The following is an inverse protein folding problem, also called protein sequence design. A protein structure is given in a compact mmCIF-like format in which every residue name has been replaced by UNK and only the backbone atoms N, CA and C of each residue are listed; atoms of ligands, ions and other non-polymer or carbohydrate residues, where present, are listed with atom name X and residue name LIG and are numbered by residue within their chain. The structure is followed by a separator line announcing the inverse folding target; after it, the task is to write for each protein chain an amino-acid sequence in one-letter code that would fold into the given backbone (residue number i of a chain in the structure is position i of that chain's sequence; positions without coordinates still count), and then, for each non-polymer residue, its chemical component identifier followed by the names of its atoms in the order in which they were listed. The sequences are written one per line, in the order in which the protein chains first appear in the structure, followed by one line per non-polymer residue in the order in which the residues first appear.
data_IF_973498613951
#
_entry.id   IF_973498613951
#
_cell.length_a   1.000
_cell.length_b   1.000
_cell.length_c   1.000
_cell.angle_alpha   90.00
_cell.angle_beta   90.00
_cell.angle_gamma   90.00
#
_symmetry.space_group_name_H-M   'P 1'
#
loop_
_entity.id
_entity.type
_entity.pdbx_description
1 polymer ?
#
# COMPACT_ATOMS: atom_id res chain seq x y z
N UNK A 1 1.55 -8.74 29.52
CA UNK A 1 1.10 -8.33 27.91
C UNK A 1 2.06 -8.84 27.11
N UNK A 2 1.66 -10.11 26.70
CA UNK A 2 2.25 -10.49 25.19
C UNK A 2 2.02 -9.44 24.35
N UNK A 3 3.04 -8.90 23.98
CA UNK A 3 2.95 -8.23 22.64
C UNK A 3 2.71 -8.71 21.33
N UNK A 4 1.21 -8.52 20.57
CA UNK A 4 0.93 -8.92 18.88
C UNK A 4 2.02 -8.69 18.27
N UNK A 5 1.59 -9.66 17.62
CA UNK A 5 2.53 -10.20 16.47
C UNK A 5 2.15 -8.77 15.19
N UNK A 6 3.72 -8.30 14.87
CA UNK A 6 3.73 -7.24 13.88
C UNK A 6 3.12 -7.28 12.71
N UNK A 7 2.52 -8.36 12.10
CA UNK A 7 1.80 -8.95 11.22
C UNK A 7 0.39 -8.59 11.43
N UNK A 8 0.22 -9.19 12.99
CA UNK A 8 -1.51 -9.35 13.14
C UNK A 8 -2.06 -7.64 13.44
N UNK A 9 -0.69 -6.90 13.53
CA UNK A 9 -1.65 -5.69 14.27
C UNK A 9 -1.24 -4.71 12.94
N UNK A 10 -0.85 -4.95 11.68
CA UNK A 10 -0.55 -4.51 10.48
C UNK A 10 -2.01 -5.04 9.51
N UNK A 11 -2.33 -5.88 9.43
CA UNK A 11 -3.46 -6.71 9.25
C UNK A 11 -4.90 -6.10 9.52
N UNK A 12 -4.86 -5.84 11.37
CA UNK A 12 -5.46 -5.50 12.05
C UNK A 12 -6.09 -3.82 11.43
N UNK A 13 -5.21 -3.03 11.37
CA UNK A 13 -5.25 -1.61 10.96
C UNK A 13 -5.39 -1.39 9.48
N UNK A 14 -5.20 -2.47 8.82
CA UNK A 14 -5.91 -2.52 7.18
C UNK A 14 -7.28 -2.74 6.90
N UNK A 15 -7.76 -3.77 7.81
CA UNK A 15 -9.19 -3.55 8.27
C UNK A 15 -9.94 -2.72 8.72
N UNK A 16 -9.22 -1.82 10.01
CA UNK A 16 -9.88 -1.11 9.88
C UNK A 16 -10.29 0.21 9.17
N UNK A 17 -8.70 0.29 8.32
CA UNK A 17 -8.64 1.23 6.84
C UNK A 17 -9.53 1.09 5.85
N UNK A 18 -10.11 0.26 5.62
CA UNK A 18 -10.96 -0.52 4.85
C UNK A 18 -12.53 -0.12 4.63
N UNK A 19 -12.44 -0.50 6.46
CA UNK A 19 -14.18 -0.35 6.87
C UNK A 19 -14.39 1.30 7.07
N UNK A 20 -13.25 2.26 7.06
CA UNK A 20 -13.48 3.62 7.34
C UNK A 20 -13.42 4.33 5.83
N UNK A 21 -13.25 3.10 5.03
CA UNK A 21 -13.45 4.15 3.80
C UNK A 21 -14.85 3.95 3.05
N UNK A 22 -15.29 4.68 3.41
CA UNK A 22 -16.78 5.16 2.66
C UNK A 22 -15.95 6.40 2.01
N UNK A 23 -16.07 6.39 0.81
CA UNK A 23 -15.33 8.40 0.03
C UNK A 23 -16.43 7.80 -0.43
N UNK A 24 -17.48 8.54 0.04
CA UNK A 24 -18.55 8.92 -0.49
C UNK A 24 -18.58 10.82 -1.54
N UNK A 25 -17.04 11.02 -1.60
CA UNK A 25 -17.08 11.75 -3.02
C UNK A 25 -17.42 11.61 -4.12
N UNK A 26 -18.28 12.63 -4.62
CA UNK A 26 -19.18 11.86 -6.12
C UNK A 26 -18.02 12.38 -7.08
N UNK A 27 -17.14 12.64 -6.93
CA UNK A 27 -15.83 13.25 -7.91
C UNK A 27 -14.79 12.60 -7.67
N UNK A 28 -14.23 12.02 -9.09
CA UNK A 28 -12.68 11.51 -9.38
C UNK A 28 -11.96 11.69 -8.24
N UNK A 29 -10.97 10.88 -7.78
CA UNK A 29 -10.06 11.38 -7.21
C UNK A 29 -8.73 11.04 -7.88
N UNK A 30 -7.38 12.29 -8.25
CA UNK A 30 -6.57 12.41 -8.39
C UNK A 30 -5.36 12.01 -7.50
N UNK A 31 -4.53 10.96 -6.82
CA UNK A 31 -3.76 11.14 -6.11
C UNK A 31 -2.53 11.48 -6.62
N UNK A 32 -1.26 12.65 -5.92
CA UNK A 32 0.20 12.35 -6.22
C UNK A 32 0.58 11.91 -5.41
N UNK A 33 1.73 11.04 -5.83
CA UNK A 33 2.52 10.29 -4.81
C UNK A 33 3.94 9.93 -5.64
N UNK A 34 4.71 9.77 -4.48
CA UNK A 34 6.23 9.55 -5.06
C UNK A 34 7.03 9.78 -3.57
N UNK A 35 8.07 9.80 -4.05
CA UNK A 35 8.97 10.16 -2.95
C UNK A 35 8.82 11.45 -2.68
N UNK A 36 9.79 11.70 -0.96
CA UNK A 36 9.77 13.47 -0.74
C UNK A 36 10.45 14.00 -1.83
N UNK A 37 10.60 15.50 -1.71
CA UNK A 37 11.05 16.30 -3.22
C UNK A 37 11.24 15.84 -4.15
N UNK A 38 9.98 15.10 -4.49
CA UNK A 38 9.72 14.73 -5.92
C UNK A 38 9.09 16.00 -6.46
N UNK A 39 7.97 16.52 -5.92
CA UNK A 39 7.46 17.97 -6.63
C UNK A 39 5.85 17.73 -6.85
N UNK A 40 5.87 16.81 -6.12
CA UNK A 40 4.04 16.69 -5.72
C UNK A 40 3.22 17.45 -5.34
N UNK A 41 3.17 18.18 -4.39
CA UNK A 41 2.42 19.25 -3.69
C UNK A 41 2.91 20.64 -4.77
N UNK A 42 3.92 21.15 -5.22
CA UNK A 42 4.24 21.60 -6.02
C UNK A 42 3.28 21.42 -7.79
N UNK A 43 3.52 20.27 -8.18
CA UNK A 43 2.71 20.11 -9.22
C UNK A 43 1.28 20.20 -9.32
N UNK A 44 0.96 19.74 -7.88
CA UNK A 44 -0.49 20.04 -7.78
C UNK A 44 -0.94 21.56 -7.48
N UNK A 45 -0.52 22.40 -7.45
CA UNK A 45 -0.59 23.71 -7.36
C UNK A 45 -0.56 24.39 -8.50
N UNK A 46 0.27 23.66 -9.75
CA UNK A 46 0.04 24.16 -10.71
C UNK A 46 -1.19 23.66 -11.69
N UNK A 47 -1.54 22.18 -11.35
CA UNK A 47 -2.63 21.87 -11.83
C UNK A 47 -4.26 22.11 -11.44
N UNK A 48 -4.32 22.71 -10.55
CA UNK A 48 -5.26 23.83 -9.52
C UNK A 48 -4.86 25.07 -9.83
N UNK A 49 -3.91 25.90 -10.35
CA UNK A 49 -4.13 27.21 -10.73
C UNK A 49 -3.26 28.22 -9.24
N UNK A 50 -3.37 27.51 -8.45
CA UNK A 50 -2.44 28.12 -7.19
C UNK A 50 -1.09 28.22 -7.15
N UNK A 51 -1.04 29.12 -8.31
CA UNK A 51 0.42 29.39 -8.63
C UNK A 51 1.03 30.66 -7.59
N UNK A 52 0.49 31.51 -7.05
CA UNK A 52 1.35 32.39 -6.35
C UNK A 52 0.62 32.41 -5.12
N UNK A 53 -0.98 31.76 -4.80
CA UNK A 53 -1.07 31.51 -3.66
C UNK A 53 -1.26 29.86 -3.17
N UNK A 54 -0.48 29.59 -2.84
CA UNK A 54 -0.21 27.77 -2.92
C UNK A 54 -1.21 27.13 -1.91
N UNK A 55 -1.78 26.44 -2.26
CA UNK A 55 -2.82 25.30 -1.47
C UNK A 55 -2.01 24.32 -0.50
N UNK A 56 -1.31 23.77 -1.68
CA UNK A 56 -0.44 22.91 -1.13
C UNK A 56 0.76 23.32 -0.87
N UNK A 57 0.96 23.19 0.34
CA UNK A 57 2.52 24.65 0.76
C UNK A 57 3.37 23.84 0.38
N UNK A 58 4.71 24.37 0.21
CA UNK A 58 5.86 23.52 -0.57
C UNK A 58 7.38 24.67 0.57
N UNK A 59 7.99 23.40 0.54
CA UNK A 59 9.33 24.37 1.21
C UNK A 59 10.23 22.95 1.43
N UNK A 60 11.31 23.54 2.07
CA UNK A 60 12.61 22.65 2.26
C UNK A 60 11.97 21.74 3.60
N UNK A 61 11.69 22.34 4.74
CA UNK A 61 10.65 21.60 5.80
C UNK A 61 9.70 20.86 5.11
N UNK A 62 9.80 19.53 5.64
CA UNK A 62 8.56 18.93 4.99
C UNK A 62 7.52 19.29 5.81
N UNK A 63 6.28 19.67 4.64
CA UNK A 63 4.94 20.50 5.26
C UNK A 63 4.17 19.10 5.27
N UNK A 64 3.98 18.21 4.38
CA UNK A 64 2.51 17.08 4.53
C UNK A 64 2.76 15.91 5.33
N UNK A 65 2.21 16.20 6.14
CA UNK A 65 1.72 15.02 7.14
C UNK A 65 0.94 13.96 7.14
N UNK A 66 0.06 14.96 6.27
CA UNK A 66 -1.36 14.25 6.53
C UNK A 66 -1.96 14.20 5.07
N UNK A 67 -3.03 13.64 4.55
CA UNK A 67 -3.36 14.06 3.19
C UNK A 67 -4.15 15.18 3.35
N UNK A 68 -4.03 16.23 2.07
CA UNK A 68 -4.07 17.26 1.77
C UNK A 68 -5.21 17.07 0.29
N UNK A 69 -6.26 17.78 0.47
CA UNK A 69 -6.98 17.55 -0.72
C UNK A 69 -7.98 19.06 -1.08
N UNK A 70 -8.22 18.82 -2.38
CA UNK A 70 -8.93 20.23 -3.23
C UNK A 70 -9.28 19.73 -4.30
N UNK A 71 -10.72 20.24 -4.08
CA UNK A 71 -11.82 20.11 -5.43
C UNK A 71 -11.31 20.77 -6.28
N UNK A 72 -11.76 20.59 -7.34
CA UNK A 72 -11.80 21.22 -8.75
C UNK A 72 -13.00 20.92 -9.27
N UNK A 73 -13.55 21.47 -10.51
CA UNK A 73 -14.48 21.54 -11.23
C UNK A 73 -15.25 20.03 -11.49
N UNK A 74 -13.93 19.25 -11.59
CA UNK A 74 -14.32 17.91 -12.44
C UNK A 74 -13.61 16.71 -11.39
N UNK A 75 -12.77 17.14 -10.67
CA UNK A 75 -11.98 15.97 -9.92
C UNK A 75 -11.57 16.69 -8.60
N UNK A 76 -11.01 15.38 -7.20
CA UNK A 76 -10.52 16.10 -6.69
C UNK A 76 -8.80 15.74 -6.61
N UNK A 77 -7.87 16.76 -6.19
CA UNK A 77 -6.35 16.65 -6.33
C UNK A 77 -6.22 16.36 -4.34
N UNK A 78 -5.58 15.43 -4.44
CA UNK A 78 -5.21 14.63 -3.13
C UNK A 78 -3.40 14.31 -3.33
N UNK A 79 -2.90 15.41 -2.13
CA UNK A 79 -1.35 15.63 -2.24
C UNK A 79 -1.35 14.79 -0.93
N UNK A 80 -0.26 13.60 -1.47
CA UNK A 80 -0.06 12.63 -0.38
C UNK A 80 1.66 12.50 0.01
N UNK A 81 1.88 12.64 1.73
CA UNK A 81 2.91 12.52 2.52
C UNK A 81 4.14 12.32 1.72
N UNK A 82 4.80 12.62 1.33
CA UNK A 82 6.10 12.08 0.97
C UNK A 82 6.80 10.58 1.54
N UNK A 83 7.02 9.69 0.56
CA UNK A 83 7.52 8.13 1.31
C UNK A 83 8.89 8.24 1.22
N UNK A 84 9.70 7.70 2.10
CA UNK A 84 11.03 7.15 1.96
C UNK A 84 11.65 7.55 3.15
N UNK A 85 10.85 7.94 3.95
CA UNK A 85 11.61 8.30 5.78
C UNK A 85 10.57 8.19 7.05
N UNK A 86 9.45 8.06 6.82
CA UNK A 86 9.10 7.51 8.51
C UNK A 86 7.63 6.39 7.93
N UNK A 87 7.35 5.59 8.87
CA UNK A 87 6.36 4.58 8.71
C UNK A 87 5.06 5.70 8.83
N UNK A 88 5.03 6.18 9.97
CA UNK A 88 3.80 6.80 10.12
C UNK A 88 3.34 7.54 8.72
N UNK A 89 4.14 8.39 8.10
CA UNK A 89 3.39 9.09 6.75
C UNK A 89 3.32 8.33 5.74
N UNK A 90 4.09 6.71 5.88
CA UNK A 90 3.87 5.99 4.84
C UNK A 90 2.29 5.17 4.81
N UNK A 91 1.50 4.97 6.48
CA UNK A 91 0.16 4.42 6.08
C UNK A 91 -0.75 5.73 5.47
N UNK A 92 -0.45 7.21 5.74
CA UNK A 92 -1.25 8.22 4.74
C UNK A 92 -1.14 8.22 3.81
N UNK A 93 -0.06 7.95 3.41
CA UNK A 93 0.36 8.26 1.62
C UNK A 93 -0.38 6.51 0.96
N UNK A 94 -0.66 5.52 1.63
CA UNK A 94 -1.18 4.29 1.25
C UNK A 94 -2.61 4.87 1.16
N UNK A 95 -3.26 5.22 2.00
CA UNK A 95 -4.93 5.62 2.79
C UNK A 95 -5.29 6.48 1.47
N UNK A 96 -4.14 7.48 0.95
CA UNK A 96 -4.24 8.37 -0.37
C UNK A 96 -3.96 7.41 -1.57
N UNK A 97 -3.89 6.54 -2.11
CA UNK A 97 -3.53 5.22 -3.03
C UNK A 97 -4.60 4.67 -2.87
N UNK A 98 -5.22 4.24 -1.75
CA UNK A 98 -6.64 3.19 -1.73
C UNK A 98 -7.83 4.00 -2.15
N UNK A 99 -7.32 4.96 -1.73
CA UNK A 99 -8.87 6.21 -2.37
C UNK A 99 -8.45 6.96 -3.50
N UNK A 100 -7.67 6.84 -4.50
CA UNK A 100 -7.58 6.63 -5.75
C UNK A 100 -8.25 6.26 -7.10
N UNK A 101 -8.28 7.56 -8.03
CA UNK A 101 -8.80 6.82 -8.98
C UNK A 101 -7.59 6.76 -10.11
N UNK A 102 -6.99 7.66 -10.20
CA UNK A 102 -6.14 7.76 -10.62
C UNK A 102 -4.78 8.59 -9.86
N UNK A 103 -4.09 8.11 -10.25
CA UNK A 103 -2.31 7.98 -9.25
C UNK A 103 -1.29 8.26 -10.31
N UNK A 104 -0.62 9.88 -10.15
CA UNK A 104 0.52 10.39 -10.73
C UNK A 104 1.64 10.08 -9.94
N UNK A 105 2.35 9.20 -10.44
CA UNK A 105 3.21 8.87 -9.53
C UNK A 105 4.58 10.29 -10.19
N UNK A 106 4.92 11.09 -9.73
CA UNK A 106 5.77 11.79 -9.26
C UNK A 106 7.18 10.94 -9.45
N UNK A 107 8.08 11.23 -10.27
CA UNK A 107 9.47 11.17 -9.90
C UNK A 107 10.56 12.43 -10.30
N UNK A 108 11.53 12.56 -9.89
CA UNK A 108 12.60 13.89 -9.87
C UNK A 108 13.51 13.06 -10.38
N UNK A 109 13.90 13.41 -11.66
CA UNK A 109 15.59 12.97 -11.85
C UNK A 109 16.92 13.46 -11.14
N UNK A 110 17.89 13.22 -10.92
CA UNK A 110 18.57 12.96 -12.59
C UNK A 110 18.79 11.48 -12.95
N UNK A 111 18.64 10.26 -12.03
CA UNK A 111 18.26 8.89 -12.50
C UNK A 111 17.51 8.21 -12.69
N UNK A 112 17.57 7.03 -13.62
CA UNK A 112 16.23 5.95 -13.44
C UNK A 112 15.43 5.70 -12.27
N UNK A 113 14.56 4.85 -11.95
CA UNK A 113 14.07 4.69 -10.76
C UNK A 113 14.83 3.96 -9.83
N UNK A 114 15.08 3.95 -8.78
CA UNK A 114 15.31 3.87 -7.82
C UNK A 114 14.94 2.39 -6.98
N UNK A 115 15.73 1.89 -6.44
CA UNK A 115 15.33 1.04 -5.57
C UNK A 115 13.59 0.91 -4.36
N UNK A 116 13.78 2.37 -4.02
CA UNK A 116 12.70 2.17 -3.05
C UNK A 116 11.39 2.70 -4.10
N UNK A 117 11.61 3.41 -5.19
CA UNK A 117 10.52 3.74 -6.02
C UNK A 117 9.72 2.55 -6.38
N UNK A 118 10.38 1.70 -7.13
CA UNK A 118 10.13 0.16 -7.75
C UNK A 118 9.58 -0.18 -6.41
N UNK A 119 10.33 -0.42 -5.42
CA UNK A 119 9.38 -0.81 -3.96
C UNK A 119 8.03 -0.40 -4.12
N UNK A 120 7.68 0.76 -3.97
CA UNK A 120 6.58 2.33 -3.86
C UNK A 120 5.63 0.97 -5.63
N UNK A 121 5.98 1.05 -6.27
CA UNK A 121 5.75 0.28 -7.47
C UNK A 121 4.75 -0.58 -7.51
N UNK A 122 5.86 -1.81 -7.20
CA UNK A 122 5.29 -2.73 -6.81
C UNK A 122 4.46 -3.42 -5.83
N UNK A 123 4.08 -1.76 -5.23
CA UNK A 123 2.79 -2.30 -4.18
C UNK A 123 1.32 -1.23 -4.39
N UNK A 124 1.84 -0.26 -5.46
CA UNK A 124 1.04 -0.08 -6.44
C UNK A 124 0.37 -0.85 -7.35
N UNK A 125 1.25 -1.86 -7.96
CA UNK A 125 0.76 -3.04 -8.88
C UNK A 125 -0.03 -4.22 -7.98
N UNK A 126 0.87 -4.05 -6.70
CA UNK A 126 -0.71 -5.38 -5.83
C UNK A 126 -2.11 -4.33 -5.52
N UNK A 127 -2.42 -3.05 -5.65
CA UNK A 127 -3.23 -2.33 -4.72
C UNK A 127 -4.14 -2.52 -6.29
N UNK A 128 -4.00 -2.19 -7.71
CA UNK A 128 -4.43 -1.69 -8.68
C UNK A 128 -4.66 -3.14 -9.58
N UNK A 129 -4.36 -4.27 -9.36
CA UNK A 129 -3.55 -5.48 -10.10
C UNK A 129 -3.66 -4.95 -11.90
N UNK A 130 -4.21 -5.37 -12.35
CA UNK A 130 -4.89 -5.34 -13.73
C UNK A 130 -5.09 -3.70 -14.22
N UNK A 131 -5.49 -3.25 -13.34
CA UNK A 131 -5.72 -1.65 -14.60
C UNK A 131 -4.30 -0.97 -13.90
N UNK A 132 -3.29 -1.98 -13.28
CA UNK A 132 -2.28 -0.29 -12.75
C UNK A 132 -2.15 0.63 -14.07
N UNK A 133 -1.95 -0.15 -15.37
CA UNK A 133 -1.82 1.03 -16.13
C UNK A 133 -2.46 1.98 -16.48
N UNK A 134 -3.79 1.70 -16.47
CA UNK A 134 -4.95 2.32 -16.93
C UNK A 134 -4.87 4.44 -16.07
N UNK A 135 -4.32 3.73 -14.62
CA UNK A 135 -4.62 4.98 -13.78
C UNK A 135 -3.36 5.13 -13.64
N UNK A 136 -2.25 4.87 -13.59
CA UNK A 136 -1.23 5.47 -13.12
C UNK A 136 -0.40 6.23 -14.76
N UNK A 137 -0.32 7.24 -13.99
CA UNK A 137 0.14 8.44 -14.62
C UNK A 137 1.63 8.46 -14.24
N UNK A 138 2.46 8.52 -15.28
CA UNK A 138 3.86 8.76 -14.77
C UNK A 138 4.42 10.48 -15.11
N UNK A 139 4.63 11.23 -13.72
CA UNK A 139 5.30 12.23 -13.85
C UNK A 139 6.46 12.49 -13.64
N UNK A 140 7.50 12.89 -14.86
CA UNK A 140 8.86 13.37 -14.21
C UNK A 140 9.15 14.53 -14.40
N UNK A 141 9.38 15.20 -13.10
CA UNK A 141 9.74 16.60 -12.57
C UNK A 141 10.72 17.09 -13.02
N UNK A 142 10.77 18.54 -13.39
CA UNK A 142 12.46 19.21 -13.30
C UNK A 142 12.57 18.97 -14.85
N UNK A 143 11.60 19.49 -16.10
CA UNK A 143 12.18 19.00 -17.02
C UNK A 143 12.83 20.64 -17.83
N UNK A 144 13.21 21.73 -16.66
CA UNK A 144 14.02 23.04 -16.56
C UNK A 144 15.47 22.47 -16.37
N UNK A 145 15.71 21.08 -16.09
CA UNK A 145 17.29 20.82 -15.59
C UNK A 145 17.53 19.22 -16.55
N UNK A 146 17.11 19.39 -17.54
CA UNK A 146 17.43 18.46 -18.62
C UNK A 146 19.01 18.93 -19.27
N UNK A 147 20.41 18.77 -19.17
CA UNK A 147 21.20 18.97 -19.74
C UNK A 147 21.65 17.95 -20.80
N UNK A 148 21.94 18.64 -21.82
CA UNK A 148 22.06 17.60 -23.14
C UNK A 148 21.09 16.56 -23.33
N UNK A 149 20.33 16.74 -23.10
CA UNK A 149 18.87 15.87 -24.05
C UNK A 149 19.28 14.57 -22.90
N UNK A 150 19.37 14.36 -21.95
CA UNK A 150 19.24 13.41 -21.46
C UNK A 150 18.27 12.84 -20.36
N UNK A 151 17.34 13.78 -20.25
CA UNK A 151 15.80 13.30 -19.63
C UNK A 151 15.33 12.45 -20.46
N UNK A 152 15.24 12.49 -21.89
CA UNK A 152 14.83 11.71 -22.91
C UNK A 152 14.83 9.97 -22.86
N UNK A 153 16.82 9.45 -22.00
CA UNK A 153 17.06 8.46 -22.00
C UNK A 153 16.83 8.23 -20.73
N UNK A 154 16.31 9.06 -19.98
CA UNK A 154 16.31 8.64 -18.22
C UNK A 154 14.48 8.35 -18.73
N UNK A 155 13.79 8.66 -19.56
CA UNK A 155 12.20 8.57 -19.79
C UNK A 155 11.89 6.82 -19.80
N UNK A 156 12.86 7.04 -21.50
CA UNK A 156 12.81 5.43 -22.13
C UNK A 156 13.48 4.49 -21.06
N UNK A 157 14.25 4.49 -20.25
CA UNK A 157 15.03 3.94 -19.74
C UNK A 157 13.74 3.31 -18.10
N UNK A 158 13.08 4.58 -17.19
CA UNK A 158 12.15 4.20 -16.63
C UNK A 158 11.21 3.66 -17.41
N UNK A 159 10.18 3.56 -18.65
CA UNK A 159 9.51 2.96 -19.28
C UNK A 159 9.83 1.37 -19.50
N UNK A 160 11.25 1.19 -19.78
CA UNK A 160 11.72 0.15 -20.20
C UNK A 160 11.80 -0.69 -18.29
N UNK A 161 12.35 -0.10 -17.38
CA UNK A 161 12.23 -0.61 -16.09
C UNK A 161 10.72 -1.07 -15.95
N UNK A 162 9.53 -0.10 -16.27
CA UNK A 162 8.27 -0.55 -15.99
C UNK A 162 7.55 -1.61 -16.50
N UNK A 163 8.22 -1.27 -17.96
CA UNK A 163 7.67 -2.91 -18.58
C UNK A 163 8.23 -4.75 -18.13
N UNK A 164 9.87 -4.36 -18.29
CA UNK A 164 10.39 -5.45 -17.53
C UNK A 164 9.90 -5.66 -16.08
N UNK A 165 9.45 -5.08 -15.49
CA UNK A 165 9.31 -5.67 -13.98
C UNK A 165 7.93 -5.54 -13.49
N UNK A 166 7.03 -4.80 -14.18
CA UNK A 166 5.71 -4.69 -13.65
C UNK A 166 4.55 -4.71 -15.45
N UNK A 167 5.03 -5.07 -16.16
CA UNK A 167 4.38 -5.04 -17.76
C UNK A 167 3.37 -4.30 -18.76
N UNK A 168 3.60 -2.62 -17.44
CA UNK A 168 3.16 -2.01 -17.90
C UNK A 168 4.00 -0.98 -18.57
N UNK A 169 3.22 0.04 -19.16
CA UNK A 169 3.30 1.38 -20.02
C UNK A 169 2.28 2.38 -19.92
N UNK A 170 2.53 2.89 -18.47
CA UNK A 170 1.53 4.26 -18.07
C UNK A 170 1.80 5.42 -19.23
N UNK A 171 1.24 6.28 -19.23
CA UNK A 171 1.31 7.46 -20.02
C UNK A 171 2.32 7.84 -19.39
N UNK A 172 3.11 9.08 -19.82
CA UNK A 172 4.18 9.40 -19.11
C UNK A 172 4.22 11.18 -19.80
N UNK A 173 4.39 11.94 -18.95
CA UNK A 173 4.17 13.57 -19.27
C UNK A 173 5.71 14.03 -18.23
N UNK A 174 6.81 14.57 -18.84
CA UNK A 174 7.61 15.41 -18.90
C UNK A 174 7.16 16.68 -18.44
N UNK A 175 7.35 17.15 -17.34
CA UNK A 175 7.05 18.43 -16.39
C UNK A 175 8.03 19.50 -15.86
N UNK A 176 7.70 20.81 -15.84
CA UNK A 176 8.58 21.55 -15.21
C UNK A 176 7.45 22.81 -14.28
N UNK A 177 7.34 22.89 -12.95
CA UNK A 177 6.82 23.46 -12.01
C UNK A 177 7.57 24.72 -12.18
N UNK A 178 8.47 25.29 -12.20
CA UNK A 178 9.04 26.12 -11.96
C UNK A 178 9.20 27.49 -12.86
N UNK A 179 9.28 26.21 -14.75
CA UNK A 179 8.53 26.37 -15.86
C UNK A 179 7.34 27.41 -16.09
N UNK A 180 6.58 26.43 -15.93
CA UNK A 180 5.36 26.76 -15.73
C UNK A 180 5.08 28.36 -14.87
N UNK A 181 5.26 28.20 -13.82
CA UNK A 181 5.00 29.32 -12.76
C UNK A 181 5.71 30.70 -13.10
N UNK A 182 6.99 30.75 -14.02
CA UNK A 182 8.23 31.89 -14.46
C UNK A 182 6.90 32.37 -15.93
N UNK A 183 6.28 30.98 -16.26
CA UNK A 183 5.59 31.92 -17.84
C UNK A 183 4.17 32.22 -17.46
N UNK A 184 3.74 32.02 -16.43
CA UNK A 184 2.09 32.81 -15.72
C UNK A 184 2.70 34.00 -15.38
N UNK A 185 3.34 34.00 -14.01
CA UNK A 185 4.04 35.53 -13.43
C UNK A 185 4.65 36.50 -14.55
N UNK A 186 4.90 36.07 -15.62
CA UNK A 186 5.68 36.89 -16.78
C UNK A 186 4.57 36.87 -18.16
N UNK A 187 3.26 36.08 -18.23
CA UNK A 187 2.53 36.20 -19.38
C UNK A 187 3.24 35.75 -20.46
N UNK A 188 4.16 34.67 -20.78
CA UNK A 188 4.47 33.85 -21.63
C UNK A 188 3.87 32.58 -21.80
N UNK A 189 2.91 32.37 -22.72
CA UNK A 189 2.19 31.56 -23.28
C UNK A 189 2.72 30.68 -23.70
N UNK A 190 4.32 30.84 -24.14
CA UNK A 190 5.33 29.71 -24.61
C UNK A 190 6.04 29.20 -23.73
N UNK A 191 6.56 29.60 -22.62
CA UNK A 191 6.50 29.04 -21.51
C UNK A 191 5.93 28.31 -20.93
N UNK A 192 4.77 28.59 -20.29
CA UNK A 192 3.81 28.00 -19.84
C UNK A 192 3.67 25.98 -20.86
N UNK A 193 3.19 26.52 -22.31
CA UNK A 193 3.09 25.48 -23.11
C UNK A 193 4.32 23.79 -23.10
N UNK A 194 5.44 25.09 -23.18
CA UNK A 194 6.89 24.26 -23.41
C UNK A 194 6.83 23.40 -21.80
N UNK A 195 5.75 23.89 -20.36
CA UNK A 195 6.12 23.22 -19.36
C UNK A 195 5.94 21.75 -19.04
N UNK A 196 5.31 21.51 -19.92
CA UNK A 196 4.37 19.86 -20.02
C UNK A 196 3.02 19.96 -19.19
N UNK A 197 2.75 20.65 -18.34
CA UNK A 197 1.85 20.88 -17.36
C UNK A 197 0.37 20.84 -17.99
N UNK A 198 0.24 21.99 -19.24
CA UNK A 198 -1.04 21.99 -19.68
C UNK A 198 -1.51 20.38 -20.72
N UNK A 199 -0.14 20.02 -21.09
CA UNK A 199 -0.62 18.65 -21.39
C UNK A 199 -0.89 17.66 -20.92
N UNK A 200 -0.39 17.54 -19.55
CA UNK A 200 -1.19 16.25 -18.51
C UNK A 200 -1.81 17.43 -17.74
N UNK A 201 -2.74 18.53 -17.77
CA UNK A 201 -4.11 18.54 -17.24
C UNK A 201 -5.19 18.12 -18.22
N UNK A 202 -4.40 18.18 -19.25
CA UNK A 202 -5.89 17.70 -20.65
C UNK A 202 -5.99 16.37 -20.69
N UNK A 203 -4.55 15.46 -20.65
CA UNK A 203 -4.76 14.43 -20.09
C UNK A 203 -6.13 13.61 -18.83
N UNK A 204 -5.59 14.29 -17.74
CA UNK A 204 -6.49 13.97 -16.84
C UNK A 204 -7.61 14.50 -17.03
N UNK A 205 -7.87 15.44 -17.52
CA UNK A 205 -9.62 15.88 -17.79
C UNK A 205 -10.08 14.86 -18.47
N UNK A 206 -9.64 14.54 -19.51
CA UNK A 206 -9.92 13.37 -20.70
C UNK A 206 -9.84 11.79 -19.52
N UNK A 207 -9.22 11.33 -18.82
CA UNK A 207 -9.33 10.31 -17.91
C UNK A 207 -10.46 10.75 -16.83
N UNK A 208 -10.53 11.56 -16.46
CA UNK A 208 -11.44 11.74 -15.55
C UNK A 208 -12.94 11.11 -16.28
N UNK A 209 -13.28 12.43 -17.44
CA UNK A 209 -14.36 12.03 -17.87
C UNK A 209 -14.96 10.56 -18.49
N UNK A 210 -13.59 10.51 -18.89
CA UNK A 210 -13.93 8.43 -19.11
C UNK A 210 -14.04 7.42 -17.84
N UNK A 211 -13.85 7.70 -16.25
CA UNK A 211 -14.26 7.25 -15.13
C UNK A 211 -15.49 7.61 -14.58
N UNK A 212 -15.62 8.97 -14.89
CA UNK A 212 -17.01 9.48 -14.29
C UNK A 212 -18.35 8.52 -14.38
N UNK A 213 -18.22 7.82 -15.96
CA UNK A 213 -20.07 7.17 -15.83
C UNK A 213 -19.61 5.82 -15.34
N UNK A 214 -18.73 5.49 -15.24
CA UNK A 214 -17.95 4.64 -14.77
C UNK A 214 -17.73 4.21 -12.67
N UNK A 215 -17.81 5.55 -12.55
CA UNK A 215 -16.99 5.66 -11.27
C UNK A 215 -17.36 4.97 -10.01
N UNK A 216 -18.78 4.57 -9.66
CA UNK A 216 -19.07 3.42 -8.71
C UNK A 216 -19.09 2.35 -8.68
N UNK A 217 -19.28 2.35 -9.99
CA UNK A 217 -19.14 0.80 -10.59
C UNK A 217 -17.28 0.13 -10.26
N UNK A 218 -16.72 1.06 -10.87
CA UNK A 218 -15.20 0.84 -10.36
C UNK A 218 -14.71 0.95 -9.06
N UNK A 219 -15.06 1.51 -8.39
CA UNK A 219 -14.77 1.82 -6.70
C UNK A 219 -15.69 0.38 -6.08
N UNK A 220 -16.73 0.07 -6.63
CA UNK A 220 -17.28 -1.03 -5.87
C UNK A 220 -17.03 -2.20 -5.95
N UNK A 221 -15.99 -2.33 -7.56
CA UNK A 221 -15.73 -3.84 -8.03
C UNK A 221 -14.50 -3.46 -6.87
N UNK A 222 -13.55 -2.55 -7.16
CA UNK A 222 -12.22 -2.41 -6.42
C UNK A 222 -12.62 -2.49 -4.98
N UNK A 223 -13.15 -2.13 -4.09
CA UNK A 223 -13.67 -2.46 -2.32
C UNK A 223 -14.42 -4.22 -2.63
N UNK A 224 -14.97 -4.79 -3.33
CA UNK A 224 -15.12 -6.05 -3.43
C UNK A 224 -13.90 -7.16 -3.77
N UNK A 225 -12.72 -6.58 -4.39
CA UNK A 225 -11.86 -7.35 -4.26
C UNK A 225 -10.86 -6.76 -2.94
N UNK A 226 -10.68 -6.17 -2.93
CA UNK A 226 -10.11 -5.71 -1.76
C UNK A 226 -10.46 -6.48 -0.33
N UNK A 227 -11.51 -6.29 -0.70
CA UNK A 227 -12.34 -6.91 0.87
C UNK A 227 -12.27 -8.61 0.86
N UNK A 228 -11.94 -9.28 -0.60
CA UNK A 228 -11.90 -10.67 -0.67
C UNK A 228 -10.34 -11.08 -0.45
N UNK A 229 -9.40 -10.03 -0.59
CA UNK A 229 -8.05 -9.93 -0.42
C UNK A 229 -7.63 -10.22 0.99
N UNK A 230 -8.66 -9.09 1.94
CA UNK A 230 -8.20 -9.09 3.05
C UNK A 230 -8.74 -10.25 4.35
N UNK A 231 -9.57 -10.58 3.09
CA UNK A 231 -10.53 -11.93 4.35
C UNK A 231 -9.70 -13.12 4.08
N UNK A 232 -8.97 -13.28 2.74
CA UNK A 232 -8.04 -14.22 2.22
C UNK A 232 -6.25 -14.27 3.34
N UNK A 233 -6.38 -13.22 3.67
CA UNK A 233 -4.97 -13.06 4.70
C UNK A 233 -5.59 -13.46 5.89
N UNK A 234 -6.52 -12.61 6.23
CA UNK A 234 -7.29 -13.09 7.56
C UNK A 234 -7.41 -14.96 8.21
N UNK A 235 -7.92 -15.11 6.97
CA UNK A 235 -8.33 -16.77 7.06
C UNK A 235 -6.76 -17.30 7.27
N UNK A 236 -5.64 -16.84 6.15
CA UNK A 236 -4.39 -17.81 6.82
C UNK A 236 -3.63 -17.40 7.94
N UNK A 237 -3.81 -15.94 8.23
CA UNK A 237 -3.40 -15.56 9.42
C UNK A 237 -3.85 -16.51 10.78
N UNK A 238 -5.42 -16.75 10.86
CA UNK A 238 -5.75 -17.49 11.65
C UNK A 238 -5.62 -18.77 11.49
N UNK A 239 -5.29 -19.23 10.37
CA UNK A 239 -5.19 -20.79 10.48
C UNK A 239 -3.52 -21.29 10.93
N UNK A 240 -2.44 -20.22 10.43
CA UNK A 240 -1.51 -19.99 10.98
C UNK A 240 -0.83 -19.99 12.20
N UNK A 241 -2.29 -19.39 13.21
CA UNK A 241 -1.96 -18.83 14.78
C UNK A 241 -2.34 -20.16 15.29
N UNK A 242 -3.57 -21.23 14.63
CA UNK A 242 -4.20 -22.22 15.24
C UNK A 242 -3.13 -23.65 15.46
N UNK A 243 -2.31 -23.41 14.13
CA UNK A 243 -1.13 -23.90 13.76
C UNK A 243 -0.24 -24.22 15.44
N UNK A 244 0.44 -23.37 15.15
CA UNK A 244 0.91 -22.57 16.27
C UNK A 244 0.60 -23.39 17.31
N UNK A 245 -0.56 -22.82 17.98
CA UNK A 245 -1.40 -23.24 19.34
C UNK A 245 -1.37 -24.53 19.62
N UNK A 246 -1.55 -25.36 18.18
CA UNK A 246 -1.52 -26.60 18.35
C UNK A 246 -0.10 -27.44 18.50
N UNK A 247 1.00 -26.76 17.65
CA UNK A 247 2.24 -27.17 17.79
C UNK A 247 2.74 -26.75 19.19
N UNK A 248 2.69 -25.80 20.51
CA UNK A 248 2.97 -25.52 21.06
C UNK A 248 2.06 -26.72 22.39
N UNK A 249 0.76 -26.91 21.80
CA UNK A 249 0.14 -27.65 23.06
C UNK A 249 0.87 -29.20 23.08
N UNK A 250 1.31 -29.68 21.62
CA UNK A 250 1.54 -30.66 21.49
C UNK A 250 2.12 -31.79 22.26
N UNK A 251 3.54 -31.16 23.02
CA UNK A 251 4.85 -31.46 23.95
C UNK A 251 3.72 -31.49 25.26
N UNK A 252 2.91 -30.82 25.44
CA UNK A 252 2.28 -31.18 26.88
C UNK A 252 1.34 -31.94 26.71
N UNK A 253 0.61 -32.39 25.92
CA UNK A 253 -0.53 -33.43 25.40
C UNK A 253 0.22 -34.58 25.53
N UNK A 254 1.31 -34.35 25.29
CA UNK A 254 2.01 -36.21 24.73
C UNK A 254 2.31 -36.66 26.30
N UNK A 255 3.11 -35.31 26.92
CA UNK A 255 3.33 -35.80 28.58
C UNK A 255 2.39 -35.89 29.57
N UNK A 256 1.25 -35.49 29.39
CA UNK A 256 -0.18 -35.75 30.36
C UNK A 256 -0.34 -37.56 29.75
N UNK A 257 -0.46 -37.46 28.52
CA UNK A 257 -0.51 -39.31 27.85
C UNK A 257 0.23 -39.96 28.27
N UNK A 258 1.55 -39.70 28.30
CA UNK A 258 2.62 -40.59 28.90
C UNK A 258 2.51 -40.87 29.82
N UNK A 259 2.10 -39.89 31.30
CA UNK A 259 1.98 -39.63 32.66
C UNK A 259 0.95 -40.43 32.70
N UNK A 260 -0.01 -40.56 31.91
CA UNK A 260 -1.43 -41.23 32.07
C UNK A 260 -1.80 -42.82 31.95
N UNK A 261 -0.50 -43.11 30.93
CA UNK A 261 0.13 -44.22 30.68
C UNK A 261 0.93 -44.99 32.40
N UNK A 262 1.39 -44.37 32.17
CA UNK A 262 2.68 -44.80 33.39
C UNK A 262 1.33 -45.41 34.63
N UNK A 263 0.76 -44.21 34.97
CA UNK A 263 0.12 -44.35 36.30
C UNK A 263 -1.16 -45.19 36.09
N UNK A 264 -1.89 -45.86 34.20
CA UNK A 264 -2.57 -46.80 34.81
C UNK A 264 -1.50 -48.33 34.91
N UNK A 265 -0.28 -48.55 34.05
CA UNK A 265 0.60 -49.12 34.69
C UNK A 265 0.88 -50.13 35.65
N UNK A 266 1.21 -48.95 36.29
CA UNK A 266 1.32 -48.61 37.24
C UNK A 266 0.20 -49.45 38.77
N UNK A 267 -1.24 -48.77 38.45
CA UNK A 267 -2.37 -48.98 38.89
C UNK A 267 -2.71 -51.45 38.59
N UNK A 268 -2.48 -50.94 37.36
CA UNK A 268 -2.59 -52.74 37.13
C UNK A 268 -1.49 -53.57 37.94
N UNK A 269 -0.54 -53.29 38.06
CA UNK A 269 0.49 -53.77 38.80
C UNK A 269 0.45 -54.47 40.60
N UNK A 270 -0.21 -52.83 40.38
CA UNK A 270 -0.39 -53.39 42.08
C UNK A 270 -1.70 -54.31 41.85
N UNK A 271 -2.71 -54.04 41.49
CA UNK A 271 -3.73 -54.99 41.69
C UNK A 271 -3.75 -56.17 41.47
N UNK A 272 -2.55 -56.61 40.33
CA UNK A 272 -2.07 -57.83 39.95
C UNK A 272 -1.02 -58.37 41.40
N UNK A 273 -0.11 -58.02 41.53
CA UNK A 273 0.50 -58.19 43.32
C UNK A 273 -0.71 -58.51 44.44
N UNK A 274 -1.49 -57.50 44.85
CA UNK A 274 -2.40 -57.70 45.80
C UNK A 274 -3.19 -58.95 45.14
N UNK A 275 -3.80 -59.36 44.18
CA UNK A 275 -4.20 -60.47 43.91
C UNK A 275 -3.14 -61.70 44.44
N UNK A 276 -2.26 -61.88 43.90
CA UNK A 276 -1.24 -62.95 43.68
C UNK A 276 -1.01 -62.87 45.86
N UNK A 277 -1.01 -61.70 46.61
CA UNK A 277 -0.65 -62.58 48.06
C UNK A 277 -1.87 -62.59 48.70
N UNK A 278 -2.98 -62.03 47.94
CA UNK A 278 -4.37 -62.94 48.68
C UNK A 278 -4.49 -64.21 48.55
N UNK A 279 -4.29 -64.52 47.25
CA UNK A 279 -4.55 -65.98 46.95
C UNK A 279 -3.29 -66.58 47.96
N UNK A 280 -2.17 -66.57 47.77
CA UNK A 280 -0.70 -67.16 48.98
C UNK A 280 -1.75 -67.11 50.41
N UNK A 281 -1.90 -65.81 50.58
CA UNK A 281 -2.74 -66.04 52.28
C UNK A 281 -3.92 -67.08 52.19
N UNK A 282 -4.82 -67.17 50.91
CA UNK A 282 -5.63 -68.11 51.41
C UNK A 282 -4.90 -69.73 51.37
N UNK A 283 -4.50 -70.00 50.59
CA UNK A 283 -3.56 -71.39 50.97
C UNK A 283 -3.51 -71.30 52.05
N UNK A 284 -2.41 -70.54 52.53
CA UNK A 284 -1.98 -70.54 53.95
C UNK A 284 -2.89 -70.61 55.08
N UNK A 285 -3.98 -69.83 54.80
CA UNK A 285 -5.33 -70.22 56.06
C UNK A 285 -5.98 -71.69 55.89
N UNK A 286 -5.61 -72.31 54.17
CA UNK A 286 -6.17 -73.67 53.95
C UNK A 286 -5.47 -75.06 54.98
N UNK A 287 -4.21 -74.75 54.62
CA UNK A 287 -3.62 -75.34 55.93
C UNK A 287 -3.66 -75.96 57.39
#
# INVERSE_FOLDING_TARGET
MTKKSPTIEQLEDSCHSFLQEASQNPKPVIAAWGLVKAGKSSLLNMLSGHIEDEFFKTGVVRTTRLNQELETDHYLLMDTPGLGIDQADSRQAYSGLDNADVVLFVHAPPGELDQEEMELLTQLKATYAEDTEQRLVLVLSQLDKDQDGALERIRQRIQEQLQERFGIQPKCFLVSNSRYRKGAAQGKQTMIDSSGIPQLAGHLDGLVQGIDEQLESVRASRRAARKAELLAELERTIAAGRQQVARLQQPHVAKVRAFNRMMSELRQNFAARTAEITAVQKELNSL
#
